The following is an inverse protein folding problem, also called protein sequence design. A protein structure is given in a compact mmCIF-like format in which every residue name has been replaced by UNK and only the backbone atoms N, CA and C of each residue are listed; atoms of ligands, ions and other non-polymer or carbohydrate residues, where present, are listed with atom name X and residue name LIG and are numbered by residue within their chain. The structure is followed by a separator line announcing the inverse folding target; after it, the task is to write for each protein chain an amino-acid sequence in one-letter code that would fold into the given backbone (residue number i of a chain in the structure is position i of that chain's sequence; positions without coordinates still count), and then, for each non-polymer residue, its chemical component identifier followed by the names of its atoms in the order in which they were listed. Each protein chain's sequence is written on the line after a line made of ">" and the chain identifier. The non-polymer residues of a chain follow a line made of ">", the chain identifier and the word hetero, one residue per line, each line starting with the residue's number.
data_IF_285348354787
#
_entry.id   IF_285348354787
#
_cell.length_a   1.000
_cell.length_b   1.000
_cell.length_c   1.000
_cell.angle_alpha   90.00
_cell.angle_beta   90.00
_cell.angle_gamma   90.00
#
_symmetry.space_group_name_H-M   'P 1'
#
loop_
_entity.id
_entity.type
_entity.pdbx_description
1 polymer ?
#
# COMPACT_ATOMS: atom_id res chain seq x y z
N UNK A 1 -15.91 8.89 34.22
CA UNK A 1 -14.66 9.42 33.16
C UNK A 1 -13.59 8.66 33.48
N UNK A 2 -13.17 8.22 32.49
CA UNK A 2 -11.78 7.78 32.88
C UNK A 2 -11.08 6.25 32.95
N UNK A 3 -9.70 5.91 31.65
CA UNK A 3 -9.30 4.31 32.16
C UNK A 3 -10.59 3.89 30.71
N UNK A 4 -10.11 4.22 29.75
CA UNK A 4 -9.99 2.86 28.06
C UNK A 4 -8.80 3.58 27.38
N UNK A 5 -8.34 4.30 27.18
CA UNK A 5 -7.20 5.00 26.00
C UNK A 5 -5.83 4.59 26.69
N UNK A 6 -5.50 4.01 28.24
CA UNK A 6 -4.15 4.11 28.77
C UNK A 6 -3.88 2.12 28.41
N UNK A 7 -4.92 1.42 28.58
CA UNK A 7 -4.82 0.30 27.93
C UNK A 7 -4.41 -0.19 26.27
N UNK A 8 -4.60 0.77 25.64
CA UNK A 8 -4.06 0.16 23.81
C UNK A 8 -2.53 0.93 23.60
N UNK A 9 -2.24 1.73 24.89
CA UNK A 9 -0.59 1.71 24.49
C UNK A 9 1.03 1.38 25.35
N UNK A 10 -0.42 0.39 26.21
CA UNK A 10 1.05 -0.97 27.02
C UNK A 10 0.69 -2.31 25.69
N UNK A 11 -0.09 -2.40 25.10
CA UNK A 11 0.00 -3.78 23.97
C UNK A 11 1.47 -3.45 23.06
N UNK A 12 1.75 -2.32 23.06
CA UNK A 12 2.49 -1.71 21.96
C UNK A 12 3.88 -1.92 22.33
N UNK A 13 4.22 -2.60 23.35
CA UNK A 13 5.15 -2.84 23.96
C UNK A 13 6.22 -3.68 23.27
N UNK A 14 6.09 -3.98 21.69
CA UNK A 14 6.80 -5.12 21.68
C UNK A 14 7.25 -4.64 19.75
N UNK A 15 6.98 -3.29 19.26
CA UNK A 15 7.30 -2.87 18.15
C UNK A 15 8.18 -1.33 18.79
N UNK A 16 9.19 -0.90 18.26
CA UNK A 16 9.83 -0.51 18.62
C UNK A 16 8.89 1.39 18.16
N UNK A 17 8.42 2.22 18.92
CA UNK A 17 7.97 3.04 18.39
C UNK A 17 8.14 4.27 17.90
N UNK A 18 9.59 3.87 17.13
CA UNK A 18 10.69 5.31 16.77
C UNK A 18 10.77 4.16 15.43
N UNK A 19 10.24 3.34 14.97
CA UNK A 19 10.62 2.68 13.38
C UNK A 19 10.33 3.58 12.45
N UNK A 20 10.92 4.25 11.23
CA UNK A 20 10.09 4.80 10.27
C UNK A 20 9.09 3.49 9.59
N UNK A 21 7.86 4.24 9.34
CA UNK A 21 6.76 3.27 8.52
C UNK A 21 7.53 2.28 7.70
N UNK A 22 8.58 2.90 6.69
CA UNK A 22 9.13 2.58 5.55
C UNK A 22 9.67 0.92 6.51
N UNK A 23 9.90 0.67 7.21
CA UNK A 23 10.71 -0.72 7.91
C UNK A 23 9.26 -1.46 9.33
N UNK A 24 8.28 -1.18 9.28
CA UNK A 24 7.40 -2.00 10.08
C UNK A 24 6.96 -2.76 8.66
N UNK A 25 7.23 -4.32 9.72
CA UNK A 25 6.73 -5.60 9.01
C UNK A 25 5.97 -6.39 10.44
N UNK A 26 4.71 -6.70 10.09
CA UNK A 26 3.65 -7.69 10.93
C UNK A 26 3.54 -8.90 10.40
N UNK A 27 4.05 -9.72 11.23
CA UNK A 27 3.75 -11.19 11.14
C UNK A 27 2.94 -11.84 12.01
N UNK A 28 1.87 -12.89 11.28
CA UNK A 28 0.94 -13.55 11.87
C UNK A 28 0.90 -14.94 11.61
N UNK A 29 1.13 -16.36 12.32
CA UNK A 29 1.08 -17.23 12.11
C UNK A 29 -0.45 -18.06 11.91
N UNK A 30 -1.26 -18.14 10.61
CA UNK A 30 -1.81 -18.26 10.35
C UNK A 30 -1.71 -19.55 9.43
N UNK A 31 -2.88 -20.32 8.70
CA UNK A 31 -3.32 -21.35 8.38
C UNK A 31 -4.41 -20.80 6.51
N UNK A 32 -3.71 -20.73 5.56
CA UNK A 32 -4.10 -20.90 3.96
C UNK A 32 -4.65 -21.57 3.18
N UNK A 33 -6.00 -21.27 2.63
CA UNK A 33 -6.43 -22.02 1.80
C UNK A 33 -6.52 -21.22 0.71
N UNK A 34 -6.61 -22.11 -0.33
CA UNK A 34 -7.04 -21.26 -1.60
C UNK A 34 -8.99 -22.00 -2.04
N UNK A 35 -9.16 -22.90 -2.12
CA UNK A 35 -10.21 -23.55 -2.16
C UNK A 35 -9.96 -24.37 -0.84
N UNK A 36 -11.59 -24.26 -0.09
CA UNK A 36 -12.17 -25.05 1.34
C UNK A 36 -11.95 -26.37 0.77
N UNK A 37 -11.18 -27.05 -0.26
CA UNK A 37 -11.19 -28.34 -0.25
C UNK A 37 -9.37 -28.47 -0.18
N UNK A 38 -8.58 -27.41 -0.74
CA UNK A 38 -6.73 -27.11 -0.55
C UNK A 38 -6.30 -26.65 0.54
N UNK A 39 -6.29 -27.90 1.73
CA UNK A 39 -6.16 -27.60 2.94
C UNK A 39 -4.17 -28.15 2.27
N UNK A 40 -3.90 -26.51 2.75
CA UNK A 40 -2.49 -26.40 2.32
C UNK A 40 -1.75 -27.09 3.92
N UNK A 41 -0.86 -28.21 4.00
CA UNK A 41 -0.77 -29.13 5.26
C UNK A 41 0.66 -27.66 5.45
N UNK A 42 0.18 -26.96 6.70
CA UNK A 42 0.83 -26.36 7.58
C UNK A 42 0.78 -24.98 7.94
N UNK A 43 0.64 -24.15 9.54
CA UNK A 43 0.50 -22.99 9.73
C UNK A 43 1.97 -22.26 8.65
N UNK A 44 1.30 -21.04 7.96
CA UNK A 44 2.25 -20.45 7.18
C UNK A 44 2.73 -19.21 7.94
N UNK A 45 3.74 -18.49 7.97
CA UNK A 45 3.82 -16.86 8.57
C UNK A 45 3.21 -15.57 7.03
N UNK A 46 2.42 -14.94 7.44
CA UNK A 46 2.55 -14.28 7.15
C UNK A 46 2.31 -12.75 6.94
N UNK A 47 3.22 -12.03 6.17
CA UNK A 47 4.12 -10.81 6.45
C UNK A 47 3.44 -9.41 6.12
N UNK A 48 3.10 -8.73 6.90
CA UNK A 48 2.43 -7.20 6.22
C UNK A 48 3.51 -6.32 5.65
N UNK A 49 3.67 -5.70 5.14
CA UNK A 49 4.82 -4.34 4.94
C UNK A 49 4.12 -3.20 4.16
N UNK A 50 5.03 -2.08 4.08
CA UNK A 50 4.63 -1.17 3.46
C UNK A 50 4.15 -1.23 2.12
N UNK A 51 4.26 -1.55 1.44
CA UNK A 51 4.69 -2.01 -0.36
C UNK A 51 3.73 -3.37 -0.48
N UNK A 52 3.39 -3.89 0.04
CA UNK A 52 3.05 -5.42 -0.46
C UNK A 52 2.74 -6.39 0.83
N UNK A 53 2.26 -7.81 1.07
CA UNK A 53 1.82 -8.76 1.53
C UNK A 53 2.79 -9.77 1.28
N UNK A 54 3.36 -10.75 2.11
CA UNK A 54 3.80 -12.01 1.58
C UNK A 54 3.62 -13.27 2.89
N UNK A 55 3.21 -14.21 1.70
CA UNK A 55 3.20 -15.78 2.32
C UNK A 55 4.35 -16.37 2.47
N UNK A 56 4.93 -16.73 3.50
CA UNK A 56 6.04 -17.76 3.92
C UNK A 56 5.64 -18.90 4.21
N UNK A 57 6.54 -20.06 3.95
CA UNK A 57 6.37 -21.35 4.70
C UNK A 57 7.08 -21.03 6.55
N UNK A 58 6.38 -21.93 7.34
CA UNK A 58 7.01 -21.93 8.77
C UNK A 58 8.59 -21.92 8.50
N UNK A 59 9.01 -22.50 7.91
CA UNK A 59 10.63 -22.28 7.99
C UNK A 59 10.95 -21.14 7.41
N UNK A 60 10.44 -19.66 7.08
CA UNK A 60 10.69 -18.96 6.28
C UNK A 60 10.88 -19.16 4.59
N UNK A 61 10.96 -19.94 3.94
CA UNK A 61 10.59 -19.75 2.41
C UNK A 61 9.72 -18.80 2.23
N UNK A 62 10.03 -18.42 1.14
CA UNK A 62 8.77 -17.99 0.08
C UNK A 62 7.79 -18.49 -0.44
N UNK A 63 6.79 -18.23 -0.34
CA UNK A 63 5.55 -19.03 -0.83
C UNK A 63 5.31 -18.00 -2.54
N UNK A 64 4.32 -16.89 -2.24
CA UNK A 64 4.32 -15.72 -2.89
C UNK A 64 4.49 -14.17 -1.79
N UNK A 65 4.25 -13.48 -2.58
CA UNK A 65 4.04 -11.83 -2.39
C UNK A 65 2.98 -11.32 -3.31
N UNK A 66 2.10 -10.15 -2.61
CA UNK A 66 1.10 -9.88 -3.35
C UNK A 66 1.14 -7.72 -3.12
N UNK A 67 1.47 -7.39 -3.99
CA UNK A 67 1.48 -5.71 -3.90
C UNK A 67 0.08 -5.06 -4.05
N UNK A 68 -0.18 -3.91 -2.93
CA UNK A 68 -1.22 -3.21 -2.67
C UNK A 68 -2.43 -3.01 -3.62
N UNK A 69 -1.66 -2.97 -4.61
CA UNK A 69 -2.65 -3.01 -6.15
C UNK A 69 -2.94 -3.43 -6.50
N UNK A 70 -2.71 -4.93 -6.35
CA UNK A 70 -3.45 -6.73 -7.12
C UNK A 70 -4.38 -6.14 -5.50
N UNK A 71 -4.58 -6.09 -4.42
CA UNK A 71 -5.48 -6.63 -3.22
C UNK A 71 -7.02 -5.15 -3.78
N UNK A 72 -8.14 -6.48 -4.03
CA UNK A 72 -9.14 -5.68 -4.44
C UNK A 72 -10.20 -5.33 -2.87
N UNK A 73 -10.53 -6.37 -2.03
CA UNK A 73 -11.35 -6.50 -1.21
C UNK A 73 -10.73 -7.42 -0.29
N UNK A 74 -11.32 -7.54 1.27
CA UNK A 74 -10.68 -8.51 2.56
C UNK A 74 -12.09 -8.01 3.46
N UNK A 75 -12.30 -9.15 3.79
CA UNK A 75 -13.78 -9.53 4.49
C UNK A 75 -12.68 -10.33 6.07
N UNK A 76 -13.58 -10.39 7.12
CA UNK A 76 -13.23 -11.42 8.08
C UNK A 76 -14.41 -11.19 9.61
N UNK A 77 -13.97 -12.11 10.21
CA UNK A 77 -14.76 -12.24 11.49
C UNK A 77 -13.99 -13.61 12.42
N UNK A 78 -13.85 -13.34 12.91
CA UNK A 78 -13.65 -13.77 14.49
C UNK A 78 -11.99 -14.67 14.54
N UNK A 79 -12.33 -15.94 13.58
CA UNK A 79 -11.32 -16.69 13.06
C UNK A 79 -10.99 -16.78 11.45
N UNK A 80 -11.63 -16.19 10.83
CA UNK A 80 -11.64 -16.32 9.55
C UNK A 80 -11.14 -15.22 8.80
N UNK A 81 -10.67 -15.15 7.67
CA UNK A 81 -10.55 -14.06 7.30
C UNK A 81 -9.95 -14.25 5.47
N UNK A 82 -10.78 -14.05 4.47
CA UNK A 82 -10.98 -14.04 3.43
C UNK A 82 -10.37 -12.11 2.23
N UNK A 83 -8.99 -12.76 1.89
CA UNK A 83 -8.77 -11.51 0.60
C UNK A 83 -8.51 -11.93 -0.53
N UNK A 84 -9.35 -10.79 -1.21
CA UNK A 84 -9.56 -11.00 -2.45
C UNK A 84 -8.53 -10.50 -3.40
N UNK A 85 -7.39 -11.07 -4.67
CA UNK A 85 -6.33 -10.73 -4.67
C UNK A 85 -6.32 -10.99 -6.37
N UNK A 86 -6.72 -9.98 -7.33
CA UNK A 86 -7.20 -9.77 -8.70
C UNK A 86 -8.15 -10.94 -8.68
N UNK A 87 -8.83 -11.68 -9.35
CA UNK A 87 -9.20 -13.10 -9.45
C UNK A 87 -9.81 -14.00 -8.46
N UNK A 88 -8.59 -13.95 -7.39
CA UNK A 88 -8.42 -15.03 -6.92
C UNK A 88 -8.96 -14.68 -5.16
N UNK A 89 -9.40 -16.05 -4.82
CA UNK A 89 -9.63 -15.33 -2.96
C UNK A 89 -8.78 -16.23 -2.47
N UNK A 90 -8.31 -15.83 -1.34
CA UNK A 90 -7.50 -16.68 -0.34
C UNK A 90 -8.14 -16.49 0.86
N UNK A 91 -8.24 -17.72 1.54
CA UNK A 91 -9.02 -18.24 3.32
C UNK A 91 -7.70 -18.15 3.60
N UNK A 92 -7.99 -17.15 5.05
CA UNK A 92 -7.51 -17.50 6.08
C UNK A 92 -8.26 -18.08 7.47
N UNK A 93 -7.00 -18.94 8.21
CA UNK A 93 -8.08 -19.53 9.28
C UNK A 93 -6.83 -19.08 10.46
N UNK A 94 -7.27 -17.74 11.84
CA UNK A 94 -6.56 -17.62 12.73
C UNK A 94 -7.35 -16.52 13.79
N UNK A 95 -6.75 -17.25 14.80
CA UNK A 95 -7.80 -16.03 15.82
C UNK A 95 -7.02 -14.28 16.00
N UNK A 96 -6.15 -14.26 14.98
CA UNK A 96 -5.70 -12.97 14.30
C UNK A 96 -6.51 -11.83 13.29
N UNK A 97 -7.76 -12.93 12.89
CA UNK A 97 -8.20 -12.21 11.88
C UNK A 97 -8.94 -10.96 11.80
N UNK A 98 -9.18 -9.90 12.79
CA UNK A 98 -9.17 -8.87 13.04
C UNK A 98 -8.19 -7.66 13.51
N UNK A 99 -7.13 -8.35 13.83
CA UNK A 99 -6.02 -7.63 14.26
C UNK A 99 -5.31 -7.61 12.38
N UNK A 100 -5.52 -8.62 12.11
CA UNK A 100 -4.69 -8.66 10.03
C UNK A 100 -5.90 -7.59 9.38
N UNK A 101 -6.87 -7.73 9.73
CA UNK A 101 -8.04 -6.89 8.88
C UNK A 101 -7.14 -5.20 9.55
N UNK A 102 -7.00 -5.21 10.78
CA UNK A 102 -6.87 -3.33 10.99
C UNK A 102 -5.47 -3.34 10.53
N UNK A 103 -4.47 -3.96 9.92
CA UNK A 103 -3.09 -3.99 9.85
C UNK A 103 -3.41 -3.86 8.28
N UNK A 104 -4.36 -4.33 7.17
CA UNK A 104 -4.42 -4.15 6.03
C UNK A 104 -5.34 -3.30 5.91
N UNK A 105 -6.27 -2.96 6.61
CA UNK A 105 -6.88 -1.57 6.29
C UNK A 105 -5.99 -0.57 6.66
N UNK A 106 -4.98 -0.48 7.73
CA UNK A 106 -4.28 0.89 7.61
C UNK A 106 -3.00 0.88 6.52
N UNK A 107 -2.39 -0.46 6.20
CA UNK A 107 -1.91 0.05 5.22
C UNK A 107 -1.87 0.15 3.81
N UNK A 108 -3.10 -0.21 3.33
CA UNK A 108 -3.64 -0.18 2.50
C UNK A 108 -4.35 1.31 1.88
N UNK A 109 -4.29 1.98 3.21
CA UNK A 109 -4.71 3.38 3.28
C UNK A 109 -3.46 4.27 3.05
N UNK A 110 -2.43 3.56 3.63
CA UNK A 110 -1.40 4.97 3.41
C UNK A 110 -0.52 4.55 1.96
N UNK A 111 -1.15 3.23 1.38
CA UNK A 111 -0.33 3.01 -0.12
C UNK A 111 -1.53 4.50 -1.20
N UNK A 112 -2.95 4.12 -0.74
CA UNK A 112 -4.04 4.84 -1.39
C UNK A 112 -3.44 6.59 -0.94
N UNK A 113 -3.14 6.65 -0.04
CA UNK A 113 -2.56 8.20 -0.19
C UNK A 113 -1.42 8.41 -0.53
N UNK A 114 -0.29 7.86 -0.95
CA UNK A 114 0.68 7.82 -1.64
C UNK A 114 0.42 7.70 -2.88
N UNK A 115 -0.59 7.04 -3.40
CA UNK A 115 -1.01 7.38 -5.04
C UNK A 115 -1.56 8.33 -5.46
N UNK A 116 -2.57 9.49 -4.14
CA UNK A 116 -2.82 10.53 -4.72
C UNK A 116 -2.18 11.58 -4.16
N UNK A 117 -0.83 11.47 -3.77
CA UNK A 117 0.39 12.37 -3.80
C UNK A 117 1.20 12.36 -4.98
N UNK A 118 1.47 11.05 -5.50
CA UNK A 118 2.15 11.11 -6.83
C UNK A 118 1.23 11.33 -7.88
N UNK A 119 0.13 11.20 -7.65
CA UNK A 119 -1.05 11.96 -8.78
C UNK A 119 -0.60 13.33 -8.99
N UNK A 120 -1.04 14.21 -8.04
CA UNK A 120 -1.12 15.64 -7.78
C UNK A 120 0.16 15.85 -7.87
N UNK A 121 1.49 15.69 -7.56
CA UNK A 121 2.85 16.18 -7.68
C UNK A 121 2.91 16.00 -9.67
N UNK A 122 2.35 14.74 -9.88
CA UNK A 122 2.18 14.80 -11.44
C UNK A 122 1.05 15.66 -11.97
N UNK A 123 0.17 15.73 -11.56
CA UNK A 123 -0.34 17.21 -12.21
C UNK A 123 0.44 18.68 -12.37
N UNK A 124 0.59 18.73 -10.91
CA UNK A 124 1.63 20.00 -10.85
C UNK A 124 2.61 20.08 -11.88
N UNK A 125 3.40 18.98 -11.94
CA UNK A 125 4.91 19.02 -13.08
C UNK A 125 4.32 19.43 -14.41
N UNK A 126 3.17 18.96 -14.91
CA UNK A 126 2.82 19.02 -16.14
C UNK A 126 2.33 20.43 -16.34
N UNK A 127 1.72 20.57 -15.33
CA UNK A 127 1.20 22.51 -15.50
C UNK A 127 2.53 23.54 -15.62
N UNK A 128 3.06 23.24 -14.58
CA UNK A 128 4.82 24.15 -15.04
C UNK A 128 4.95 23.96 -15.96
N UNK A 129 5.23 22.85 -17.14
CA UNK A 129 5.69 22.58 -17.70
C UNK A 129 5.09 22.90 -19.38
N UNK A 130 3.50 23.17 -18.83
CA UNK A 130 3.26 23.73 -20.24
C UNK A 130 3.44 25.28 -20.27
N UNK A 131 3.24 25.46 -19.00
CA UNK A 131 3.54 27.17 -18.88
C UNK A 131 4.52 27.55 -19.19
N UNK A 132 5.79 26.95 -18.99
CA UNK A 132 7.06 26.97 -20.23
C UNK A 132 6.79 26.88 -21.45
N UNK A 133 6.31 26.34 -21.69
CA UNK A 133 5.86 25.92 -23.44
C UNK A 133 5.64 26.86 -23.89
N UNK A 134 4.22 27.53 -23.31
CA UNK A 134 3.84 28.79 -23.52
C UNK A 134 4.62 30.13 -23.64
N UNK A 135 5.29 29.95 -22.69
CA UNK A 135 6.55 31.34 -22.67
C UNK A 135 7.51 31.14 -23.54
N UNK A 136 7.69 29.92 -23.89
CA UNK A 136 9.24 29.95 -24.49
C UNK A 136 8.19 30.17 -26.37
N UNK A 137 7.23 29.26 -27.07
CA UNK A 137 6.46 30.07 -27.84
C UNK A 137 6.45 31.55 -27.84
N UNK A 138 5.72 32.54 -27.05
CA UNK A 138 5.60 33.98 -26.91
C UNK A 138 7.13 34.23 -27.79
N UNK A 139 8.31 33.92 -26.46
CA UNK A 139 9.37 34.36 -26.88
C UNK A 139 10.20 34.26 -28.27
N UNK A 140 9.65 33.06 -28.79
CA UNK A 140 9.91 32.73 -30.10
C UNK A 140 9.28 33.24 -31.27
N UNK A 141 7.89 33.88 -30.66
CA UNK A 141 7.01 34.70 -31.45
C UNK A 141 7.69 36.21 -31.69
N UNK A 142 7.94 36.64 -30.62
CA UNK A 142 8.75 37.98 -30.71
C UNK A 142 10.06 38.34 -31.20
N UNK A 143 10.87 37.07 -31.38
CA UNK A 143 12.09 37.22 -32.13
C UNK A 143 11.80 36.82 -33.61
N UNK A 144 11.10 36.61 -33.94
CA UNK A 144 10.45 36.31 -34.91
C UNK A 144 9.92 37.60 -35.47
N UNK A 145 9.32 38.23 -35.29
CA UNK A 145 8.85 39.87 -35.15
C UNK A 145 9.85 40.81 -35.36
N UNK A 146 10.90 40.81 -34.29
CA UNK A 146 12.15 41.81 -34.43
C UNK A 146 12.98 41.65 -35.87
N UNK A 147 12.73 40.15 -36.10
CA UNK A 147 13.67 39.97 -37.10
C UNK A 147 13.01 40.30 -38.69
N UNK A 148 11.68 40.32 -38.87
CA UNK A 148 10.68 40.47 -39.81
C UNK A 148 11.24 42.24 -39.82
N UNK A 149 11.04 42.69 -38.70
CA UNK A 149 11.30 44.45 -38.70
C UNK A 149 12.64 45.27 -39.48
N UNK A 150 13.45 43.99 -38.76
CA UNK A 150 14.63 44.38 -39.31
C UNK A 150 15.28 44.53 -41.06
N UNK A 151 14.17 43.64 -41.58
CA UNK A 151 14.43 43.42 -42.92
C UNK A 151 14.05 44.26 -44.01
N UNK A 152 12.53 45.13 -43.42
CA UNK A 152 12.26 46.16 -44.23
C UNK A 152 13.01 47.35 -44.37
#
# INVERSE_FOLDING_TARGET
>A
MGNNLESYQKDLEGSSENEPFEKKVHFFFITVTYDPRDILPNRVRFEIEKDYFRILTFGGKHIESHGWDSVRDWSGCKNKLRIRISNTNIFFQTNSAEKIHHELQFFKRHHNQWLEQNEKERQEKTKIHEKILEQQNYNELEQQLKETDKNK
#
